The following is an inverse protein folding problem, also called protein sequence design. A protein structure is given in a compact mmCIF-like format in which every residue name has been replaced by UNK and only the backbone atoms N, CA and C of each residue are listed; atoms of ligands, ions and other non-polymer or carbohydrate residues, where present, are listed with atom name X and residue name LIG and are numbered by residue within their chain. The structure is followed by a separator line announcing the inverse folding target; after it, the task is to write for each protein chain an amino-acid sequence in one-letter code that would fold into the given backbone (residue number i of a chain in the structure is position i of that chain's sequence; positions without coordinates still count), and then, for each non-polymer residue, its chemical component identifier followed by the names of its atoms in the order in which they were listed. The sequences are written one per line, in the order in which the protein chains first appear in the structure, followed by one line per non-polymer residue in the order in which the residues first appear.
data_IF_375495807151
#
_entry.id   IF_375495807151
#
_cell.length_a   1.000
_cell.length_b   1.000
_cell.length_c   1.000
_cell.angle_alpha   90.00
_cell.angle_beta   90.00
_cell.angle_gamma   90.00
#
_symmetry.space_group_name_H-M   'P 1'
#
loop_
_entity.id
_entity.type
_entity.pdbx_description
1 polymer ?
#
# COMPACT_ATOMS: atom_id res chain seq x y z
N UNK A 1 -2.44 -1.14 -17.66
CA UNK A 1 -2.96 -2.38 -17.57
C UNK A 1 -1.01 -3.20 -17.51
N UNK A 2 -0.12 -2.58 -18.19
CA UNK A 2 1.16 -3.32 -18.19
C UNK A 2 1.59 -3.16 -16.92
N UNK A 3 1.70 -2.34 -15.74
CA UNK A 3 2.42 -2.08 -14.91
C UNK A 3 1.67 -2.64 -13.61
N UNK A 4 0.60 -2.80 -13.82
CA UNK A 4 -0.37 -3.79 -12.89
C UNK A 4 0.20 -5.44 -12.67
N UNK A 5 0.56 -5.79 -14.19
CA UNK A 5 1.13 -7.13 -14.49
C UNK A 5 2.50 -7.10 -13.87
N UNK A 6 3.01 -6.61 -14.26
CA UNK A 6 4.48 -6.61 -13.70
C UNK A 6 4.69 -6.69 -12.10
N UNK A 7 3.81 -5.84 -11.12
CA UNK A 7 3.58 -5.32 -9.86
C UNK A 7 3.31 -7.07 -9.70
N UNK A 8 1.95 -7.61 -10.15
CA UNK A 8 1.87 -8.90 -9.69
C UNK A 8 2.48 -10.02 -9.90
N UNK A 9 2.96 -10.11 -11.01
CA UNK A 9 4.26 -11.07 -11.20
C UNK A 9 5.46 -10.73 -10.43
N UNK A 10 6.04 -9.63 -9.84
CA UNK A 10 7.16 -9.79 -9.60
C UNK A 10 7.01 -9.76 -7.62
N UNK A 11 5.45 -9.28 -7.26
CA UNK A 11 5.42 -9.21 -5.64
C UNK A 11 4.65 -10.67 -5.15
N UNK A 12 3.70 -11.33 -6.21
CA UNK A 12 3.14 -12.46 -5.37
C UNK A 12 3.79 -13.30 -5.23
N UNK A 13 5.02 -13.65 -5.72
CA UNK A 13 5.68 -14.61 -5.28
C UNK A 13 6.74 -14.50 -3.69
N UNK A 14 6.64 -13.36 -3.71
CA UNK A 14 7.15 -12.62 -2.63
C UNK A 14 6.43 -12.68 -1.30
N UNK A 15 5.40 -12.45 -1.58
CA UNK A 15 4.12 -12.70 -0.79
C UNK A 15 3.23 -13.90 -0.68
N UNK A 16 4.00 -15.08 -1.44
CA UNK A 16 2.95 -16.29 -0.92
C UNK A 16 2.38 -17.07 0.32
N UNK A 17 3.10 -16.41 1.26
CA UNK A 17 2.77 -16.64 2.35
C UNK A 17 1.58 -15.68 3.30
N UNK A 18 1.19 -14.94 2.59
CA UNK A 18 -0.06 -14.15 2.81
C UNK A 18 -1.18 -14.67 1.99
N UNK A 19 -2.08 -14.95 2.76
CA UNK A 19 -3.20 -15.36 2.58
C UNK A 19 -3.44 -15.21 1.38
N UNK A 20 -4.55 -16.30 0.56
CA UNK A 20 -4.31 -16.24 -0.85
C UNK A 20 -5.53 -15.06 -1.16
N UNK A 21 -6.61 -15.05 -0.77
CA UNK A 21 -7.96 -13.71 -0.86
C UNK A 21 -7.73 -12.66 -0.76
N UNK A 22 -6.32 -13.13 0.54
CA UNK A 22 -6.41 -11.57 1.12
C UNK A 22 -5.17 -10.58 0.88
N UNK A 23 -4.05 -11.34 -0.68
CA UNK A 23 -3.30 -10.81 -1.17
C UNK A 23 -4.10 -10.84 -2.67
N UNK A 24 -5.05 -11.37 -2.95
CA UNK A 24 -5.95 -10.92 -4.30
C UNK A 24 -6.72 -9.35 -3.60
N UNK A 25 -7.62 -9.76 -2.89
CA UNK A 25 -8.25 -8.50 -2.40
C UNK A 25 -7.26 -6.96 -2.20
N UNK A 26 -6.01 -7.22 -2.04
CA UNK A 26 -5.23 -6.01 -1.77
C UNK A 26 -4.51 -5.65 -3.16
N UNK A 27 -4.21 -6.34 -4.11
CA UNK A 27 -3.53 -6.59 -5.51
C UNK A 27 -5.13 -5.65 -6.22
N UNK A 28 -6.78 -6.41 -6.06
CA UNK A 28 -7.53 -5.88 -6.73
C UNK A 28 -7.50 -4.61 -6.23
N UNK A 29 -7.63 -3.97 -4.94
CA UNK A 29 -7.32 -2.82 -5.00
C UNK A 29 -6.34 -1.56 -4.90
N UNK A 30 -5.42 -2.16 -5.03
CA UNK A 30 -4.27 -1.43 -5.93
C UNK A 30 -4.90 -0.87 -6.89
N UNK A 31 -5.30 -2.31 -8.05
CA UNK A 31 -5.37 -2.04 -9.49
C UNK A 31 -6.88 -0.83 -9.26
N UNK A 32 -7.38 -0.92 -8.52
CA UNK A 32 -8.68 0.10 -8.29
C UNK A 32 -8.19 1.47 -8.01
N UNK A 33 -7.31 1.75 -7.35
CA UNK A 33 -6.58 2.89 -6.51
C UNK A 33 -5.67 3.77 -8.02
N UNK A 34 -4.77 2.69 -8.85
CA UNK A 34 -4.42 2.78 -9.95
C UNK A 34 -4.95 3.80 -11.08
N UNK A 35 -6.11 3.00 -11.24
CA UNK A 35 -7.12 3.54 -12.72
C UNK A 35 -7.97 4.33 -12.21
N UNK A 36 -7.89 5.41 -11.32
CA UNK A 36 -8.38 6.58 -11.45
C UNK A 36 -8.08 7.75 -10.24
N UNK A 37 -8.83 8.92 -10.22
CA UNK A 37 -7.95 9.74 -9.44
C UNK A 37 -8.42 9.94 -7.73
N UNK A 38 -9.68 9.32 -7.51
CA UNK A 38 -10.06 9.53 -6.11
C UNK A 38 -9.46 8.47 -5.36
N UNK A 39 -9.10 8.50 -4.03
CA UNK A 39 -8.45 7.21 -3.05
C UNK A 39 -9.99 7.18 -1.77
N UNK A 40 -10.99 7.50 -2.03
CA UNK A 40 -12.28 7.61 -1.29
C UNK A 40 -12.47 6.07 -1.02
N UNK A 41 -12.72 5.09 -0.10
CA UNK A 41 -13.10 4.11 -0.03
C UNK A 41 -14.22 3.39 -0.85
N UNK A 42 -15.22 4.61 -1.19
CA UNK A 42 -16.49 4.25 -2.45
C UNK A 42 -15.74 4.49 -3.59
N UNK A 43 -15.23 5.26 -3.97
CA UNK A 43 -14.73 4.95 -5.55
C UNK A 43 -14.03 4.13 -5.91
N UNK A 44 -12.70 3.59 -4.55
CA UNK A 44 -12.06 1.88 -5.33
C UNK A 44 -12.95 1.20 -4.77
N UNK A 45 -13.93 0.42 -4.17
CA UNK A 45 -14.73 -0.51 -4.13
C UNK A 45 -15.95 -0.16 -5.05
N UNK A 46 -16.28 0.95 -6.01
CA UNK A 46 -16.94 1.33 -7.36
C UNK A 46 -15.97 0.60 -8.50
N UNK A 47 -14.54 0.98 -8.52
CA UNK A 47 -13.14 0.57 -9.68
C UNK A 47 -13.06 -0.59 -9.57
N UNK A 48 -13.35 -2.01 -8.15
CA UNK A 48 -12.96 -3.12 -8.05
C UNK A 48 -13.69 -3.79 -9.16
N UNK A 49 -13.03 -5.05 -9.61
CA UNK A 49 -13.68 -5.68 -11.01
C UNK A 49 -14.94 -6.46 -10.54
N UNK A 50 -15.51 -7.22 -11.57
CA UNK A 50 -15.97 -8.69 -11.32
C UNK A 50 -17.69 -8.11 -11.10
N UNK A 51 -18.55 -8.97 -11.06
CA UNK A 51 -20.22 -8.60 -10.96
C UNK A 51 -20.56 -8.82 -9.85
N UNK A 52 -20.20 -8.47 -8.79
CA UNK A 52 -20.88 -8.20 -7.45
C UNK A 52 -21.60 -6.69 -7.14
N UNK A 53 -22.85 -6.65 -6.73
CA UNK A 53 -23.24 -5.56 -6.78
C UNK A 53 -22.39 -4.45 -5.82
N UNK A 54 -22.65 -3.31 -6.00
CA UNK A 54 -21.97 -1.98 -5.71
C UNK A 54 -21.76 -2.11 -4.21
N UNK A 55 -22.71 -1.93 -3.54
CA UNK A 55 -22.05 -2.32 -1.89
C UNK A 55 -21.79 -3.08 -1.54
N UNK A 56 -21.82 -4.33 -1.88
CA UNK A 56 -21.08 -5.19 -1.94
C UNK A 56 -19.10 -4.80 -2.65
N UNK A 57 -18.83 -4.38 -3.33
CA UNK A 57 -17.59 -3.99 -3.48
C UNK A 57 -17.24 -2.79 -2.31
N UNK A 58 -18.10 -1.97 -2.22
CA UNK A 58 -17.57 -0.89 -1.41
C UNK A 58 -17.19 -1.45 0.06
N UNK A 59 -18.23 -2.36 0.42
CA UNK A 59 -18.34 -3.24 1.74
C UNK A 59 -16.67 -4.14 1.65
N UNK A 60 -16.01 -4.57 0.44
CA UNK A 60 -14.99 -5.00 0.65
C UNK A 60 -14.02 -4.04 0.53
N UNK A 61 -13.94 -3.42 -0.22
CA UNK A 61 -12.35 -2.19 0.43
C UNK A 61 -12.31 -1.88 1.72
N UNK A 62 -13.97 -1.81 1.97
CA UNK A 62 -13.83 -1.22 3.77
C UNK A 62 -13.34 -2.27 4.91
N UNK A 63 -13.62 -3.85 4.05
CA UNK A 63 -13.47 -4.82 5.32
C UNK A 63 -11.53 -4.46 4.76
N UNK A 64 -11.41 -4.24 4.05
CA UNK A 64 -9.98 -4.87 3.63
C UNK A 64 -9.20 -3.60 4.54
N UNK A 65 -9.41 -2.35 4.19
CA UNK A 65 -8.87 -1.36 5.10
C UNK A 65 -9.25 -1.40 6.70
N UNK A 66 -10.21 -2.09 7.35
CA UNK A 66 -10.05 -2.81 8.23
C UNK A 66 -9.48 -3.94 8.72
N UNK A 67 -8.80 -4.72 7.95
CA UNK A 67 -8.13 -5.49 8.04
C UNK A 67 -7.20 -6.27 8.77
N UNK A 68 -7.15 -6.37 10.47
CA UNK A 68 -5.83 -5.72 11.36
C UNK A 68 -4.37 -7.03 11.22
N UNK A 69 -5.15 -8.31 10.37
CA UNK A 69 -4.24 -9.35 9.83
C UNK A 69 -3.35 -8.70 9.01
N UNK A 70 -4.49 -8.29 7.29
CA UNK A 70 -3.32 -7.07 6.48
C UNK A 70 -2.01 -6.19 7.33
N UNK A 71 -3.04 -5.16 8.26
CA UNK A 71 -1.96 -4.25 8.56
C UNK A 71 -0.92 -5.42 9.57
N UNK A 72 -0.86 -6.07 10.08
CA UNK A 72 0.19 -7.07 10.83
C UNK A 72 1.30 -7.26 9.66
N UNK A 73 0.91 -7.65 8.47
CA UNK A 73 1.79 -8.17 7.13
C UNK A 73 2.48 -6.31 6.86
N UNK A 74 1.68 -5.39 6.89
CA UNK A 74 2.79 -4.37 6.25
C UNK A 74 3.78 -3.86 6.06
N UNK A 75 4.37 -4.57 7.02
CA UNK A 75 6.36 -4.92 7.09
C UNK A 75 6.42 -5.88 6.17
N UNK A 76 6.21 -6.58 5.59
CA UNK A 76 6.56 -8.14 4.71
C UNK A 76 6.04 -7.76 3.34
N UNK A 77 4.98 -7.20 2.92
CA UNK A 77 4.92 -6.00 1.90
C UNK A 77 5.61 -5.05 1.47
N UNK A 78 6.34 -4.02 2.38
CA UNK A 78 6.97 -3.23 2.27
C UNK A 78 8.73 -4.03 2.36
N UNK A 79 8.59 -4.77 2.77
CA UNK A 79 9.88 -5.90 2.64
C UNK A 79 10.14 -6.25 1.19
N UNK A 80 9.11 -6.78 1.05
CA UNK A 80 9.04 -7.52 -0.64
C UNK A 80 8.97 -6.18 -1.53
N UNK A 81 8.73 -5.11 -1.23
CA UNK A 81 8.74 -3.99 -2.20
C UNK A 81 10.57 -3.28 -2.52
N UNK A 82 10.91 -3.45 -1.24
CA UNK A 82 12.20 -3.09 -1.02
C UNK A 82 13.00 -4.44 -1.55
N UNK A 83 13.35 -5.24 -1.50
CA UNK A 83 13.60 -6.23 -2.13
C UNK A 83 13.67 -5.67 -3.68
N UNK A 84 12.51 -5.64 -4.18
CA UNK A 84 12.24 -5.06 -5.66
C UNK A 84 13.56 -4.10 -6.19
N UNK A 85 13.00 -3.32 -5.52
CA UNK A 85 13.50 -1.52 -5.73
C UNK A 85 14.70 -1.35 -5.20
N UNK A 86 15.03 -2.16 -4.17
CA UNK A 86 16.74 -1.49 -3.84
C UNK A 86 17.85 -2.92 -4.68
N UNK A 87 17.07 -3.71 -5.83
CA UNK A 87 17.84 -5.25 -6.13
C UNK A 87 19.59 -4.88 -6.43
N UNK A 88 19.28 -3.60 -6.99
CA UNK A 88 19.97 -3.18 -8.37
C UNK A 88 21.08 -1.91 -7.92
N UNK A 89 20.84 -1.63 -6.92
CA UNK A 89 21.27 -0.44 -5.95
C UNK A 89 22.86 -0.39 -4.99
N UNK A 90 23.54 -0.15 -4.91
CA UNK A 90 24.77 -1.08 -4.49
C UNK A 90 24.45 -0.18 -3.38
N UNK A 91 24.26 1.43 -3.35
CA UNK A 91 25.05 2.28 -2.25
C UNK A 91 23.11 3.07 -2.24
N UNK A 92 22.39 2.58 -1.65
CA UNK A 92 21.21 3.57 -1.22
C UNK A 92 20.91 4.45 -0.81
N UNK A 93 20.54 5.91 -0.97
CA UNK A 93 20.35 6.54 -0.40
C UNK A 93 18.71 6.78 0.07
N UNK A 94 18.82 6.46 1.40
CA UNK A 94 17.23 6.84 1.75
C UNK A 94 16.93 7.76 2.52
N UNK A 95 15.93 8.84 2.17
CA UNK A 95 15.71 9.96 2.62
C UNK A 95 14.92 9.62 4.27
N UNK A 96 15.28 9.91 5.00
CA UNK A 96 13.91 9.53 6.10
C UNK A 96 13.54 11.06 6.86
N UNK A 97 12.34 10.83 7.17
CA UNK A 97 11.11 12.45 7.28
C UNK A 97 9.75 11.79 7.87
N UNK A 98 9.14 12.93 8.35
CA UNK A 98 7.90 13.19 8.99
C UNK A 98 7.14 13.68 8.13
N UNK A 99 6.08 13.14 8.09
CA UNK A 99 5.20 13.57 7.45
C UNK A 99 3.46 13.52 8.37
N UNK A 100 3.04 15.07 8.24
CA UNK A 100 2.03 15.10 9.15
C UNK A 100 0.49 14.47 8.54
N UNK A 101 -0.34 13.41 9.21
CA UNK A 101 -1.03 12.69 8.89
C UNK A 101 -2.57 13.61 9.19
N UNK A 102 -2.51 14.27 10.28
CA UNK A 102 -3.74 14.97 10.34
C UNK A 102 -3.22 16.85 10.64
N UNK A 103 -4.60 17.64 10.14
CA UNK A 103 -4.02 19.49 10.33
C UNK A 103 -3.41 19.71 11.53
N UNK A 104 -3.95 19.16 12.56
CA UNK A 104 -3.81 19.69 13.98
C UNK A 104 -2.53 18.95 14.64
N UNK A 105 -1.76 18.08 13.72
CA UNK A 105 0.10 17.26 13.90
C UNK A 105 -0.25 16.51 15.31
N UNK A 106 -1.59 16.24 15.50
CA UNK A 106 -1.49 15.08 16.77
C UNK A 106 -0.68 13.73 16.01
N UNK A 107 -0.98 13.19 15.06
CA UNK A 107 -0.30 12.55 14.40
C UNK A 107 0.37 12.56 13.26
N UNK A 108 1.51 11.85 13.16
CA UNK A 108 2.86 11.99 12.24
C UNK A 108 3.26 10.44 11.70
N UNK A 109 3.63 10.65 10.70
CA UNK A 109 3.89 9.18 10.02
C UNK A 109 5.05 9.52 10.10
N UNK A 110 6.39 8.27 10.31
CA UNK A 110 7.63 8.04 10.13
C UNK A 110 7.98 7.33 8.93
N UNK A 111 8.29 8.31 8.06
CA UNK A 111 8.60 7.32 6.41
C UNK A 111 10.03 7.34 6.19
N UNK A 112 10.39 6.30 5.53
CA UNK A 112 11.33 5.83 4.81
C UNK A 112 11.09 6.17 3.10
N UNK A 113 12.45 6.75 2.57
CA UNK A 113 12.00 6.87 1.02
C UNK A 113 12.95 6.49 0.53
N UNK A 114 13.47 6.16 -0.92
CA UNK A 114 13.64 6.46 -2.15
C UNK A 114 13.78 7.50 -3.16
N UNK A 115 14.73 8.34 -3.31
CA UNK A 115 14.44 9.07 -4.35
C UNK A 115 15.08 8.84 -6.13
N UNK A 116 13.63 8.76 -6.49
CA UNK A 116 14.06 8.09 -8.10
C UNK A 116 12.77 9.30 -8.77
N UNK A 117 14.17 9.56 -9.76
CA UNK A 117 13.32 11.08 -11.07
C UNK A 117 13.08 11.77 -10.31
N UNK A 118 12.95 12.39 -9.10
CA UNK A 118 12.39 13.00 -8.70
C UNK A 118 11.27 12.93 -7.55
N UNK A 119 11.10 12.04 -7.74
CA UNK A 119 10.11 11.60 -6.36
C UNK A 119 10.01 10.59 -5.52
N UNK A 120 10.01 10.71 -4.19
CA UNK A 120 10.31 9.67 -3.19
C UNK A 120 9.20 7.92 -3.55
N UNK A 121 10.05 7.87 -3.88
CA UNK A 121 9.59 5.51 -3.32
C UNK A 121 9.29 5.50 -2.06
N UNK A 122 8.16 5.55 -1.24
CA UNK A 122 8.14 4.65 0.23
C UNK A 122 8.62 3.48 0.12
N UNK A 123 9.91 3.46 0.83
CA UNK A 123 10.30 1.99 1.50
C UNK A 123 9.94 1.40 2.72
N UNK A 124 8.85 2.23 3.81
CA UNK A 124 8.61 2.02 4.94
C UNK A 124 7.83 3.24 5.34
N UNK A 125 6.82 3.13 5.92
CA UNK A 125 5.68 4.09 6.78
C UNK A 125 5.47 3.34 8.30
N UNK A 126 5.49 4.00 9.52
CA UNK A 126 5.13 3.96 10.43
C UNK A 126 4.19 5.20 11.25
N UNK A 127 3.20 5.03 11.42
CA UNK A 127 2.56 6.12 12.71
C UNK A 127 3.24 6.20 13.55
N UNK A 128 3.38 6.88 14.27
CA UNK A 128 3.09 7.81 15.46
C UNK A 128 2.18 8.35 16.15
N UNK A 129 1.59 8.17 17.21
CA UNK A 129 0.16 9.20 18.01
C UNK A 129 1.22 9.45 18.74
N UNK A 130 1.70 11.11 18.70
CA UNK A 130 2.21 11.75 19.52
C UNK A 130 1.75 12.26 20.72
N UNK A 131 0.18 11.43 20.78
CA UNK A 131 -0.56 11.73 21.90
C UNK A 131 -0.49 10.76 23.24
N UNK A 132 0.47 10.56 23.27
CA UNK A 132 1.07 9.86 24.66
C UNK A 132 2.16 10.09 25.77
N UNK A 133 2.24 11.15 25.63
CA UNK A 133 2.99 11.77 26.59
C UNK A 133 2.09 12.44 27.37
#
# INVERSE_FOLDING_TARGET
MHALNILHHCLAPLLAHIHRRRLATLLEAVAASVSGPQLTLTDIGRRCAGSARLHHKIKRADRLLGNTRLQGEARTVYGALCRICLRRIREPVIVVDWLDLKADQSLHLLRASLPVGGRALTLYGSDQDTCKD
#
